data_IF_426687009936
#
_entry.id   IF_426687009936
#
_cell.length_a   1.000
_cell.length_b   1.000
_cell.length_c   1.000
_cell.angle_alpha   90.00
_cell.angle_beta   90.00
_cell.angle_gamma   90.00
#
_symmetry.space_group_name_H-M   'P 1'
#
loop_
_entity.id
_entity.type
_entity.pdbx_description
1 polymer ?
#
# COMPACT_ATOMS: atom_id res chain seq x y z
N UNK A 1 4.24 0.65 13.50
CA UNK A 1 5.78 1.20 13.87
C UNK A 1 6.51 1.17 12.76
N UNK A 2 6.89 0.26 12.24
CA UNK A 2 7.65 -0.13 11.04
C UNK A 2 7.66 0.87 10.07
N UNK A 3 6.00 1.48 9.56
CA UNK A 3 5.64 2.11 8.78
C UNK A 3 6.09 3.16 9.21
N UNK A 4 5.65 3.84 10.50
CA UNK A 4 6.38 5.31 10.79
C UNK A 4 7.62 5.77 10.96
N UNK A 5 8.63 4.65 11.13
CA UNK A 5 10.33 4.84 10.88
C UNK A 5 10.76 4.97 9.17
N UNK A 6 9.94 4.17 8.63
CA UNK A 6 9.68 4.49 7.11
C UNK A 6 9.48 5.49 6.14
N UNK A 7 8.37 6.20 6.77
CA UNK A 7 8.07 7.09 6.36
C UNK A 7 7.80 7.74 4.69
N UNK A 8 6.83 6.55 4.32
CA UNK A 8 6.77 6.44 2.56
C UNK A 8 6.33 7.98 2.30
N UNK A 9 6.16 8.25 1.07
CA UNK A 9 6.48 9.59 0.44
C UNK A 9 5.28 8.90 -0.59
N UNK A 10 4.31 9.67 -1.25
CA UNK A 10 3.47 9.88 -2.15
C UNK A 10 3.76 9.26 -3.63
N UNK A 11 5.33 9.01 -4.15
CA UNK A 11 5.69 9.16 -5.29
C UNK A 11 6.55 7.50 -4.99
N UNK A 12 6.57 7.06 -4.00
CA UNK A 12 7.31 6.40 -3.95
C UNK A 12 6.84 4.45 -4.29
N UNK A 13 7.49 3.64 -4.03
CA UNK A 13 7.11 2.42 -4.95
C UNK A 13 6.96 0.83 -3.75
N UNK A 14 6.03 0.39 -3.11
CA UNK A 14 6.20 -0.43 -1.85
C UNK A 14 6.09 -1.69 -2.13
N UNK A 15 6.83 -2.69 -1.74
CA UNK A 15 7.22 -3.75 -2.25
C UNK A 15 7.05 -4.54 -1.11
N UNK A 16 6.30 -5.87 -0.66
CA UNK A 16 6.10 -6.72 0.22
C UNK A 16 6.54 -7.80 -0.44
N UNK A 17 7.44 -8.94 -0.45
CA UNK A 17 7.54 -10.52 -0.95
C UNK A 17 6.91 -11.23 -0.55
N UNK A 18 6.58 -11.17 0.90
CA UNK A 18 5.72 -11.90 1.91
C UNK A 18 4.65 -11.35 2.32
N UNK A 19 3.72 -11.10 1.47
CA UNK A 19 2.64 -9.84 1.61
C UNK A 19 1.75 -10.64 2.66
N UNK A 20 1.28 -12.06 2.59
CA UNK A 20 0.86 -12.71 3.65
C UNK A 20 -0.93 -12.15 3.13
N UNK A 21 -1.59 -11.55 4.57
CA UNK A 21 -2.84 -10.49 3.59
C UNK A 21 -2.68 -9.34 3.48
N UNK A 22 -1.70 -8.90 3.55
CA UNK A 22 -1.05 -7.31 2.98
C UNK A 22 -1.37 -6.47 4.66
N UNK A 23 -0.85 -7.29 4.79
CA UNK A 23 -1.11 -5.70 6.25
C UNK A 23 -0.23 -4.84 6.36
N UNK A 24 0.84 -5.09 5.68
CA UNK A 24 2.08 -4.09 5.77
C UNK A 24 1.62 -2.92 5.04
N UNK A 25 1.16 -3.13 3.33
CA UNK A 25 1.00 -2.68 2.35
C UNK A 25 -1.05 -1.74 2.93
N UNK A 26 -1.59 -2.51 3.93
CA UNK A 26 -2.47 -1.69 4.34
C UNK A 26 -1.85 -0.61 5.15
N UNK A 27 -1.23 -0.72 6.24
CA UNK A 27 -0.79 0.26 7.03
C UNK A 27 -0.15 1.17 6.40
N UNK A 28 0.69 0.97 5.26
CA UNK A 28 1.31 1.97 4.50
C UNK A 28 0.51 2.53 3.58
N UNK A 29 -0.35 2.31 2.90
CA UNK A 29 -1.60 3.30 2.28
C UNK A 29 -2.32 3.94 3.76
N UNK A 30 -2.91 3.68 4.84
CA UNK A 30 -3.09 4.33 5.91
C UNK A 30 -2.15 5.69 5.84
N UNK A 31 -1.07 5.33 6.09
CA UNK A 31 0.30 6.11 6.62
C UNK A 31 0.14 7.24 5.41
N UNK A 32 0.01 7.08 4.32
CA UNK A 32 -0.01 8.06 3.39
C UNK A 32 -0.92 8.87 3.40
N UNK A 33 -2.26 8.36 3.32
CA UNK A 33 -3.18 9.22 3.03
C UNK A 33 -3.71 10.01 4.50
N UNK A 34 -3.12 9.58 5.58
CA UNK A 34 -2.92 10.45 7.07
C UNK A 34 -2.47 11.50 6.20
N UNK A 35 -0.92 10.83 6.12
CA UNK A 35 0.01 12.42 6.47
C UNK A 35 0.26 12.64 4.88
N UNK A 36 -0.15 12.61 3.88
CA UNK A 36 0.23 13.15 2.51
C UNK A 36 -1.59 13.37 1.76
N UNK A 37 -2.65 13.85 2.77
CA UNK A 37 -3.75 13.59 2.35
C UNK A 37 -3.73 14.52 0.91
N UNK A 38 -2.70 15.45 1.17
CA UNK A 38 -3.19 17.12 -0.08
C UNK A 38 -2.22 16.51 -1.44
N UNK A 39 -1.12 15.80 -1.23
CA UNK A 39 -0.72 14.81 -2.54
C UNK A 39 -1.81 14.15 -3.17
N UNK A 40 -2.24 13.33 -2.62
CA UNK A 40 -3.59 12.70 -2.97
C UNK A 40 -4.47 13.19 -3.87
N UNK A 41 -4.96 14.86 -3.55
CA UNK A 41 -5.85 15.56 -4.82
C UNK A 41 -5.00 15.74 -5.87
N UNK A 42 -3.92 15.45 -5.76
CA UNK A 42 -3.46 15.54 -7.81
C UNK A 42 -3.86 14.38 -8.41
N UNK A 43 -4.21 14.46 -9.50
CA UNK A 43 -4.94 13.59 -9.92
C UNK A 43 -3.41 12.34 -10.33
N UNK A 44 -2.13 12.08 -10.92
CA UNK A 44 -1.58 11.86 -11.30
C UNK A 44 -0.71 11.17 -9.72
N UNK A 45 -0.57 12.04 -8.56
CA UNK A 45 -0.49 11.06 -7.54
C UNK A 45 -1.41 10.19 -6.45
N UNK A 46 -3.03 10.63 -7.19
CA UNK A 46 -3.90 9.63 -7.29
C UNK A 46 -4.08 8.49 -7.32
N UNK A 47 -3.66 8.70 -8.92
CA UNK A 47 -3.41 7.47 -9.77
C UNK A 47 -2.36 6.62 -9.53
N UNK A 48 -1.34 6.87 -9.34
CA UNK A 48 0.14 6.39 -8.21
C UNK A 48 -0.11 5.31 -7.11
N UNK A 49 -1.34 6.14 -6.51
CA UNK A 49 -1.22 5.55 -5.39
C UNK A 49 -2.51 4.38 -5.33
N UNK A 50 -3.52 4.14 -6.08
CA UNK A 50 -4.64 3.18 -6.67
C UNK A 50 -3.93 2.48 -7.14
N UNK A 51 -2.89 2.44 -8.24
CA UNK A 51 -3.11 1.59 -9.24
C UNK A 51 -1.27 0.80 -9.46
N UNK A 52 -0.14 1.60 -8.80
CA UNK A 52 1.46 1.14 -9.00
C UNK A 52 1.88 1.50 -7.85
N UNK A 53 1.73 2.04 -6.54
CA UNK A 53 2.29 1.98 -5.37
C UNK A 53 2.67 1.02 -4.59
N UNK A 54 1.88 -0.09 -4.65
CA UNK A 54 1.68 -0.66 -3.41
C UNK A 54 2.11 -2.64 -4.54
N UNK A 55 2.90 -3.22 -4.36
CA UNK A 55 3.04 -4.49 -4.85
C UNK A 55 3.87 -5.39 -3.51
N UNK A 56 2.34 -6.34 -3.81
CA UNK A 56 2.95 -7.89 -2.86
C UNK A 56 2.91 -9.13 -3.22
N UNK A 57 3.80 -9.91 -3.18
CA UNK A 57 3.91 -11.49 -3.31
C UNK A 57 3.77 -12.37 -2.02
N UNK A 58 3.15 -13.56 -2.32
CA UNK A 58 3.25 -14.38 -1.44
C UNK A 58 2.66 -15.76 -2.42
N UNK A 59 3.23 -16.97 -2.20
CA UNK A 59 3.64 -17.55 -2.84
C UNK A 59 2.53 -18.94 -2.26
N UNK A 60 1.19 -18.67 -1.50
CA UNK A 60 0.27 -19.14 -1.42
C UNK A 60 -0.94 -18.08 -1.82
N UNK A 61 -1.27 -19.23 -2.74
CA UNK A 61 -2.82 -18.36 -3.64
C UNK A 61 -4.03 -18.03 -2.90
N UNK A 62 -4.10 -19.04 -1.74
CA UNK A 62 -5.14 -17.99 -0.67
C UNK A 62 -4.90 -16.72 -0.14
N UNK A 63 -3.48 -16.68 0.45
CA UNK A 63 -3.27 -15.63 0.90
C UNK A 63 -2.88 -14.49 -0.07
N UNK A 64 -3.02 -14.87 -1.36
CA UNK A 64 -2.73 -13.82 -2.28
C UNK A 64 -4.36 -12.92 -2.36
N UNK A 65 -5.17 -13.71 -2.31
CA UNK A 65 -6.72 -13.34 -2.19
C UNK A 65 -7.29 -12.42 -1.35
N UNK A 66 -6.76 -13.50 0.02
CA UNK A 66 -7.41 -12.73 1.16
C UNK A 66 -6.38 -10.98 1.07
N UNK A 67 -5.09 -10.77 0.98
CA UNK A 67 -4.27 -9.88 0.65
C UNK A 67 -4.61 -8.60 -0.16
N UNK A 68 -5.49 -9.64 -1.52
CA UNK A 68 -6.04 -8.29 -2.55
C UNK A 68 -7.33 -8.18 -2.27
N UNK A 69 -7.96 -8.83 -1.31
CA UNK A 69 -9.59 -8.08 -1.14
C UNK A 69 -9.36 -7.15 0.10
N UNK A 70 -7.92 -7.24 0.97
CA UNK A 70 -8.11 -6.32 2.34
C UNK A 70 -7.38 -4.93 0.95
N UNK A 71 -6.63 -5.04 0.55
CA UNK A 71 -6.18 -3.81 -0.74
C UNK A 71 -7.44 -3.59 -1.91
N UNK A 72 -8.00 -3.89 -1.87
CA UNK A 72 -9.34 -3.34 -2.53
C UNK A 72 -10.43 -2.54 -1.83
N UNK A 73 -10.58 -3.46 -0.09
CA UNK A 73 -11.16 -2.59 0.74
C UNK A 73 -10.83 -1.17 1.63
N UNK A 74 -9.49 -1.03 1.62
CA UNK A 74 -8.93 -0.26 2.23
C UNK A 74 -8.22 0.59 0.84
#
# INVERSE_FOLDING_TARGET
LMVEMMAPQPGDEICDPACGTAGFLVSSAEYVERTHREALLVPAQRQHFNESMFHGFDFDSTMLRIGSMNMLLH
#
